data_IF_747337101833
#
_entry.id   IF_747337101833
#
_cell.length_a   1.000
_cell.length_b   1.000
_cell.length_c   1.000
_cell.angle_alpha   90.00
_cell.angle_beta   90.00
_cell.angle_gamma   90.00
#
_symmetry.space_group_name_H-M   'P 1'
#
loop_
_entity.id
_entity.type
_entity.pdbx_description
1 polymer ?
#
# COMPACT_ATOMS: atom_id res chain seq x y z
N UNK A 1 5.04 12.37 21.62
CA UNK A 1 4.31 12.47 19.55
C UNK A 1 3.29 13.49 19.61
N UNK A 2 2.17 13.16 20.38
CA UNK A 2 0.84 14.02 20.24
C UNK A 2 1.32 15.32 20.04
N UNK A 3 1.99 16.14 20.94
CA UNK A 3 2.45 17.48 21.27
C UNK A 3 3.24 17.53 20.01
N UNK A 4 3.90 17.39 19.64
CA UNK A 4 4.94 17.44 19.06
C UNK A 4 4.62 17.48 17.21
N UNK A 5 3.59 16.59 16.74
CA UNK A 5 3.46 16.03 15.89
C UNK A 5 2.50 16.62 15.13
N UNK A 6 1.22 17.17 16.13
CA UNK A 6 -0.03 17.33 15.90
C UNK A 6 -0.83 16.10 15.71
N UNK A 7 -0.79 14.79 15.88
CA UNK A 7 -1.15 13.68 14.75
C UNK A 7 -1.63 12.75 16.04
N UNK A 8 -1.94 11.46 15.68
CA UNK A 8 -2.65 10.61 16.44
C UNK A 8 -1.97 9.26 16.32
N UNK A 9 -0.94 9.16 15.28
CA UNK A 9 -0.92 7.58 14.62
C UNK A 9 -0.05 8.04 14.23
N UNK A 10 1.62 6.93 13.90
CA UNK A 10 2.62 7.37 12.99
C UNK A 10 2.27 6.89 11.39
N UNK A 11 0.80 6.43 11.50
CA UNK A 11 0.32 6.12 9.89
C UNK A 11 -1.23 7.19 9.94
N UNK A 12 -0.75 8.14 8.54
CA UNK A 12 -1.73 8.94 7.67
C UNK A 12 -2.13 7.63 6.79
N UNK A 13 -2.96 7.49 6.29
CA UNK A 13 -3.99 6.97 5.11
C UNK A 13 -4.90 7.45 4.60
N UNK A 14 -5.19 7.46 2.92
CA UNK A 14 -6.21 8.25 2.59
C UNK A 14 -6.08 7.85 1.25
N UNK A 15 -7.60 8.42 0.74
CA UNK A 15 -7.66 7.90 -0.77
C UNK A 15 -7.02 9.21 -1.92
N UNK A 16 -6.17 8.84 -2.88
CA UNK A 16 -6.07 9.72 -3.83
C UNK A 16 -6.14 9.32 -5.17
N UNK A 17 -5.62 10.43 -5.87
CA UNK A 17 -5.29 10.18 -7.94
C UNK A 17 -3.52 10.27 -7.93
N UNK A 18 -3.03 9.20 -8.56
CA UNK A 18 -1.70 9.80 -8.91
C UNK A 18 -2.32 9.90 -10.87
N UNK A 19 -1.65 10.62 -11.05
CA UNK A 19 -1.59 11.13 -12.51
C UNK A 19 -2.88 10.42 -12.86
N UNK A 20 -4.05 10.97 -12.39
CA UNK A 20 -5.52 10.28 -12.66
C UNK A 20 -5.64 9.13 -12.10
N UNK A 21 -4.79 8.30 -11.99
CA UNK A 21 -5.36 6.99 -11.66
C UNK A 21 -5.78 6.48 -10.22
N UNK A 22 -7.14 6.39 -9.59
CA UNK A 22 -7.54 6.34 -8.12
C UNK A 22 -6.30 5.11 -7.68
N UNK A 23 -5.79 5.39 -6.25
CA UNK A 23 -5.05 4.73 -5.66
C UNK A 23 -5.61 4.61 -4.01
N UNK A 24 -5.03 3.69 -3.36
CA UNK A 24 -5.53 3.84 -1.32
C UNK A 24 -3.89 4.45 -1.13
N UNK A 25 -3.56 5.47 -0.58
CA UNK A 25 -1.92 5.49 -0.09
C UNK A 25 -2.35 5.76 1.99
N UNK A 26 -0.85 5.06 1.97
CA UNK A 26 -0.70 5.01 3.60
C UNK A 26 1.15 5.72 3.39
N UNK A 27 1.24 6.50 4.43
CA UNK A 27 2.28 7.51 4.84
C UNK A 27 2.87 7.13 6.19
N UNK A 28 3.51 6.66 6.66
CA UNK A 28 4.17 6.51 7.86
C UNK A 28 5.32 8.32 8.04
N UNK A 29 4.88 7.99 9.34
CA UNK A 29 5.23 9.34 9.62
C UNK A 29 6.58 9.03 11.25
N UNK A 30 7.78 8.87 10.75
CA UNK A 30 9.07 8.91 11.76
C UNK A 30 8.77 9.27 12.54
N UNK A 31 8.82 10.82 12.88
CA UNK A 31 8.47 12.24 13.79
C UNK A 31 7.43 10.96 14.59
N UNK A 32 6.36 10.37 14.57
CA UNK A 32 5.28 9.65 15.66
C UNK A 32 6.39 8.84 16.03
N UNK A 33 7.05 8.57 17.06
CA UNK A 33 7.61 7.16 17.84
C UNK A 33 8.50 6.23 17.00
N UNK A 34 9.03 6.97 16.24
CA UNK A 34 9.79 6.16 15.10
C UNK A 34 9.07 5.83 14.40
N UNK A 35 8.05 6.17 13.74
CA UNK A 35 7.46 5.34 12.79
C UNK A 35 6.92 3.94 13.28
N UNK A 36 6.75 3.78 14.63
CA UNK A 36 6.71 2.15 14.99
C UNK A 36 4.86 1.64 14.53
N UNK A 37 4.81 0.16 14.21
CA UNK A 37 3.88 -0.08 13.87
C UNK A 37 2.84 -0.76 15.34
N UNK A 38 1.87 -0.27 15.50
CA UNK A 38 0.70 -0.28 16.80
C UNK A 38 0.04 -1.07 15.99
N UNK A 39 -1.19 -1.26 17.04
CA UNK A 39 -2.86 -1.38 16.58
C UNK A 39 -3.50 -0.53 16.14
N UNK A 40 -3.37 0.59 16.16
CA UNK A 40 -4.13 1.77 14.99
C UNK A 40 -3.31 1.36 13.81
N UNK A 41 -2.18 1.81 13.84
CA UNK A 41 -1.46 1.82 12.40
C UNK A 41 -1.78 0.76 11.26
N UNK A 42 -1.56 -0.74 11.98
CA UNK A 42 -2.00 -2.07 11.50
C UNK A 42 -3.55 -1.71 11.13
N UNK A 43 -4.43 -1.34 11.95
CA UNK A 43 -5.45 -1.43 11.62
C UNK A 43 -5.89 -0.21 10.59
N UNK A 44 -5.05 1.01 10.92
CA UNK A 44 -5.23 1.83 9.34
C UNK A 44 -4.95 1.08 8.27
N UNK A 45 -3.72 0.52 7.87
CA UNK A 45 -3.62 -0.14 6.51
C UNK A 45 -4.27 -1.40 6.18
N UNK A 46 -5.38 -2.33 7.53
CA UNK A 46 -5.96 -3.19 6.67
C UNK A 46 -7.30 -2.36 6.15
N UNK A 47 -8.03 -1.26 6.77
CA UNK A 47 -8.68 -0.45 6.48
C UNK A 47 -8.15 0.41 4.88
N UNK A 48 -7.08 0.43 4.53
CA UNK A 48 -6.79 1.19 3.30
C UNK A 48 -6.80 -0.16 2.08
N UNK A 49 -6.15 -1.63 2.97
CA UNK A 49 -6.39 -2.60 1.88
C UNK A 49 -8.04 -2.71 1.33
N UNK A 50 -8.97 -3.14 2.63
CA UNK A 50 -10.05 -2.98 2.23
C UNK A 50 -10.88 -2.09 1.44
N UNK A 51 -10.38 -0.62 1.23
CA UNK A 51 -10.86 0.19 0.68
C UNK A 51 -10.53 0.12 -1.17
N UNK A 52 -9.19 -0.16 -0.96
CA UNK A 52 -9.01 -0.91 -2.85
C UNK A 52 -9.43 -1.78 -2.92
N UNK A 53 -9.41 -2.72 -2.05
CA UNK A 53 -10.69 -4.05 -2.80
C UNK A 53 -11.93 -3.73 -3.30
N UNK A 54 -12.50 -2.65 -2.66
CA UNK A 54 -14.06 -2.03 -2.81
C UNK A 54 -14.31 -1.24 -4.01
N UNK A 55 -12.46 -0.65 -3.71
CA UNK A 55 -12.72 0.69 -5.01
C UNK A 55 -12.06 -0.11 -6.72
N UNK A 56 -11.36 -1.31 -6.41
CA UNK A 56 -10.92 -2.22 -7.36
C UNK A 56 -9.62 -0.95 -7.77
N UNK A 57 -8.93 -0.74 -6.70
CA UNK A 57 -8.09 0.63 -6.91
C UNK A 57 -6.47 -0.09 -6.35
N UNK A 58 -5.34 0.68 -6.93
CA UNK A 58 -4.48 0.21 -6.43
C UNK A 58 -3.60 0.41 -4.93
N UNK A 59 -3.10 -0.06 -4.31
CA UNK A 59 -2.13 0.30 -2.42
C UNK A 59 -1.25 0.59 -2.63
N UNK A 60 -0.83 1.80 -2.31
CA UNK A 60 0.64 2.46 -1.97
C UNK A 60 0.73 1.89 -0.60
N UNK A 61 1.90 1.57 -0.15
CA UNK A 61 2.75 2.32 1.70
C UNK A 61 3.80 2.76 1.37
N UNK A 62 4.31 3.73 1.58
CA UNK A 62 4.86 4.13 2.07
C UNK A 62 5.75 4.29 3.44
N UNK A 63 6.90 3.24 3.80
CA UNK A 63 7.25 2.79 5.06
C UNK A 63 8.85 3.61 5.62
N UNK A 64 8.06 4.06 6.94
CA UNK A 64 9.53 4.65 7.57
C UNK A 64 9.26 4.43 8.58
N UNK A 65 10.20 3.30 9.33
CA UNK A 65 9.47 2.79 11.07
C UNK A 65 11.33 2.15 11.56
N UNK A 66 10.91 2.48 12.88
CA UNK A 66 11.72 1.88 13.37
C UNK A 66 11.72 0.19 14.00
N UNK A 67 10.44 0.03 13.76
CA UNK A 67 9.87 -1.33 13.73
C UNK A 67 8.53 -1.23 14.43
N UNK A 68 8.02 -2.35 15.55
CA UNK A 68 6.97 -2.62 16.31
C UNK A 68 6.88 -2.03 17.53
N UNK A 69 6.05 -1.39 17.79
CA UNK A 69 5.47 -0.58 18.80
C UNK A 69 5.87 -1.25 20.16
N UNK A 70 7.34 -1.45 20.59
CA UNK A 70 7.33 -2.06 22.15
C UNK A 70 6.04 -1.89 23.56
N UNK A 71 5.58 -0.87 23.46
CA UNK A 71 4.56 -0.43 24.48
C UNK A 71 3.04 -1.23 24.35
N UNK A 72 3.07 -1.77 23.36
CA UNK A 72 1.78 -2.06 22.95
C UNK A 72 2.15 -3.86 22.51
N UNK A 73 3.40 -4.52 22.85
CA UNK A 73 4.10 -5.72 22.83
C UNK A 73 3.63 -6.74 22.07
N UNK A 74 2.58 -7.86 22.40
CA UNK A 74 2.27 -9.05 21.57
C UNK A 74 1.19 -7.88 20.33
N UNK A 75 0.58 -7.01 20.55
CA UNK A 75 -0.60 -6.37 19.83
C UNK A 75 0.21 -6.02 18.64
N UNK A 76 1.16 -5.02 18.71
CA UNK A 76 2.14 -4.77 17.89
C UNK A 76 2.64 -6.03 17.00
N UNK A 77 3.29 -7.05 17.69
CA UNK A 77 3.81 -8.56 16.66
C UNK A 77 2.66 -9.00 15.81
N UNK A 78 1.30 -8.56 16.36
CA UNK A 78 0.07 -9.17 15.66
C UNK A 78 -0.47 -8.37 14.53
N UNK A 79 0.12 -6.83 14.60
CA UNK A 79 0.21 -6.30 13.10
C UNK A 79 0.50 -6.79 11.90
N UNK A 80 1.60 -7.39 12.36
CA UNK A 80 2.64 -8.20 10.98
C UNK A 80 1.60 -8.91 10.22
N UNK A 81 1.43 -10.41 11.21
CA UNK A 81 0.37 -11.38 10.34
C UNK A 81 -1.19 -10.77 10.38
N UNK A 82 -1.80 -9.22 10.77
CA UNK A 82 -2.40 -9.20 10.54
C UNK A 82 -2.75 -8.21 9.17
N UNK A 83 -1.74 -7.20 8.81
CA UNK A 83 -1.61 -6.95 7.74
C UNK A 83 -0.75 -7.69 6.24
N UNK A 84 -0.23 -8.47 6.84
CA UNK A 84 0.20 -9.32 5.83
C UNK A 84 -1.26 -10.63 5.47
N UNK A 85 -2.13 -10.86 6.35
CA UNK A 85 -3.16 -11.52 5.44
C UNK A 85 -3.86 -10.89 4.62
N UNK A 86 -4.26 -9.20 5.16
CA UNK A 86 -5.10 -8.32 4.58
C UNK A 86 -3.97 -8.10 3.26
N UNK A 87 -3.08 -8.17 2.86
CA UNK A 87 -2.67 -8.15 1.60
C UNK A 87 -2.55 -8.97 0.78
N UNK A 88 -2.54 -10.68 1.88
CA UNK A 88 -2.69 -11.50 0.85
C UNK A 88 -4.35 -11.40 -0.11
N UNK A 89 -5.48 -10.72 0.55
CA UNK A 89 -6.46 -10.83 -0.09
C UNK A 89 -6.61 -9.87 -1.24
N UNK A 90 -5.84 -8.87 -0.99
CA UNK A 90 -5.80 -7.31 -2.13
C UNK A 90 -5.01 -8.46 -3.44
N UNK A 91 -4.00 -9.52 -2.94
CA UNK A 91 -3.03 -9.87 -4.16
C UNK A 91 -3.95 -11.00 -4.71
N UNK A 92 -5.11 -11.79 -4.09
CA UNK A 92 -6.32 -12.41 -4.74
C UNK A 92 -7.24 -11.81 -5.65
N UNK A 93 -7.56 -10.56 -5.16
CA UNK A 93 -8.14 -9.71 -6.01
C UNK A 93 -7.85 -9.53 -7.19
N UNK A 94 -5.72 -9.46 -7.28
CA UNK A 94 -5.42 -9.25 -8.34
C UNK A 94 -5.15 -7.95 -8.63
N UNK A 95 -5.07 -6.95 -6.94
CA UNK A 95 -4.92 -5.75 -7.27
C UNK A 95 -3.55 -5.47 -7.10
N UNK A 96 -2.31 -4.58 -7.31
CA UNK A 96 -1.54 -3.97 -6.91
C UNK A 96 -1.51 -3.41 -6.05
N UNK A 97 -0.08 -3.99 -5.35
CA UNK A 97 0.26 -2.90 -4.25
C UNK A 97 1.79 -2.88 -4.14
N UNK A 98 2.28 -1.97 -4.54
CA UNK A 98 3.75 -1.25 -4.65
C UNK A 98 3.72 -0.63 -2.98
N UNK A 99 5.41 -1.65 -2.88
CA UNK A 99 5.77 -1.35 -1.38
C UNK A 99 6.61 0.02 -1.42
N UNK A 100 7.02 1.05 -1.03
CA UNK A 100 8.00 2.06 -0.96
C UNK A 100 8.61 1.94 0.27
N UNK A 101 9.98 2.03 0.51
CA UNK A 101 11.03 1.68 1.68
C UNK A 101 11.63 3.15 1.87
N UNK A 102 11.49 3.46 2.60
CA UNK A 102 12.28 4.90 2.72
C UNK A 102 13.28 4.65 4.36
N UNK A 103 14.01 6.02 4.25
CA UNK A 103 15.01 5.90 5.44
C UNK A 103 14.50 6.28 6.39
N UNK A 104 14.48 5.43 8.30
CA UNK A 104 14.83 3.85 8.04
C UNK A 104 13.92 3.10 7.87
N UNK A 105 13.37 1.54 7.24
CA UNK A 105 12.61 0.92 7.36
C UNK A 105 13.09 -0.43 8.05
N UNK A 106 12.65 -0.67 9.58
CA UNK A 106 13.38 -1.54 9.84
C UNK A 106 12.32 -2.51 10.89
N UNK A 107 12.79 -3.74 11.11
CA UNK A 107 12.28 -4.81 12.12
C UNK A 107 11.16 -5.01 11.93
N UNK A 108 9.78 -5.41 12.47
CA UNK A 108 8.89 -5.94 12.29
C UNK A 108 8.24 -5.77 10.95
N UNK A 109 8.07 -4.07 10.42
CA UNK A 109 7.84 -3.61 9.46
C UNK A 109 8.41 -4.09 8.24
N UNK A 110 9.61 -4.16 8.54
CA UNK A 110 10.57 -4.76 7.23
C UNK A 110 10.27 -6.52 7.11
N UNK A 111 10.09 -6.91 7.98
CA UNK A 111 9.71 -8.55 8.16
C UNK A 111 8.08 -8.58 7.92
N UNK A 112 7.44 -7.80 7.10
CA UNK A 112 5.95 -8.27 7.24
C UNK A 112 5.74 -7.14 5.88
N UNK A 113 4.40 -6.51 5.93
CA UNK A 113 3.75 -5.52 4.69
C UNK A 113 4.69 -4.69 4.12
N UNK A 114 5.96 -4.50 4.44
CA UNK A 114 6.85 -3.60 3.73
C UNK A 114 7.70 -4.27 2.65
N UNK A 115 7.53 -5.36 2.49
CA UNK A 115 8.44 -6.56 2.07
C UNK A 115 7.49 -7.72 1.12
N UNK A 116 6.11 -7.53 1.22
CA UNK A 116 5.26 -8.40 0.12
C UNK A 116 4.81 -7.70 -0.67
N UNK A 117 5.51 -6.53 -1.65
CA UNK A 117 4.47 -5.81 -2.56
C UNK A 117 4.98 -6.04 -3.62
N UNK A 118 3.87 -6.33 -4.55
CA UNK A 118 4.36 -6.65 -6.26
C UNK A 118 5.36 -6.43 -6.61
N UNK A 119 5.24 -4.63 -6.77
CA UNK A 119 6.72 -4.17 -6.57
C UNK A 119 7.57 -3.57 -5.53
N UNK A 120 8.67 -3.57 -5.02
CA UNK A 120 9.26 -3.01 -3.88
C UNK A 120 10.66 -1.92 -3.89
N UNK A 121 9.44 -0.94 -4.32
CA UNK A 121 10.84 0.64 -4.53
C UNK A 121 11.76 1.01 -3.12
N UNK A 122 13.03 1.05 -2.86
CA UNK A 122 13.50 2.13 -1.82
C UNK A 122 13.96 3.39 -2.65
N UNK A 123 13.92 4.67 -2.44
CA UNK A 123 14.86 5.53 -1.77
C UNK A 123 16.15 5.30 -2.02
N UNK A 124 16.97 6.44 -3.03
CA UNK A 124 18.18 6.00 -2.54
C UNK A 124 19.15 6.51 -1.24
N UNK A 125 19.77 5.23 -0.80
CA UNK A 125 20.63 5.17 0.25
C UNK A 125 19.88 4.62 1.94
N UNK A 126 18.79 4.02 1.20
CA UNK A 126 17.68 3.90 2.60
C UNK A 126 18.65 2.80 3.17
N UNK A 127 17.92 3.18 4.52
CA UNK A 127 18.65 2.21 5.34
C UNK A 127 17.20 1.34 5.66
N UNK A 128 17.34 -0.54 4.93
CA UNK A 128 16.30 -0.70 5.26
C UNK A 128 16.72 -2.58 6.05
N UNK A 129 16.20 -3.36 7.03
CA UNK A 129 15.85 -4.41 7.50
C UNK A 129 15.46 -4.98 8.43
N UNK A 130 15.73 -6.15 9.18
CA UNK A 130 15.16 -6.74 10.26
C UNK A 130 15.61 -6.25 10.94
N UNK A 131 17.25 -6.51 11.76
CA UNK A 131 17.52 -6.36 12.52
C UNK A 131 18.94 -4.75 12.40
N UNK A 132 19.04 -4.16 13.62
CA UNK A 132 19.52 -2.80 12.98
C UNK A 132 21.21 -3.47 13.37
N UNK A 133 22.08 -2.44 11.94
CA UNK A 133 22.93 -2.74 12.32
C UNK A 133 24.30 -3.13 13.71
N UNK A 134 24.06 -2.02 14.35
CA UNK A 134 24.55 -2.30 15.73
C UNK A 134 24.48 -3.35 16.56
N UNK A 135 23.29 -3.83 16.59
CA UNK A 135 22.67 -5.40 17.04
C UNK A 135 23.56 -6.64 16.35
N UNK A 136 23.57 -6.22 14.90
CA UNK A 136 23.88 -7.52 14.41
C UNK A 136 25.88 -7.29 14.27
N UNK A 137 26.65 -6.28 14.56
CA UNK A 137 27.44 -6.28 14.81
C UNK A 137 28.24 -6.48 15.96
N UNK A 138 27.29 -6.43 17.42
CA UNK A 138 27.32 -6.74 18.69
C UNK A 138 27.44 -8.52 18.26
N UNK A 139 26.08 -8.71 17.92
CA UNK A 139 26.29 -10.45 17.65
C UNK A 139 26.98 -11.49 17.00
N UNK A 140 27.65 -10.84 15.91
CA UNK A 140 28.56 -11.34 15.01
C UNK A 140 30.12 -10.83 15.27
N UNK A 141 30.36 -10.09 15.98
CA UNK A 141 31.52 -9.81 16.57
C UNK A 141 32.77 -8.89 15.27
N UNK A 142 32.00 -9.11 14.44
CA UNK A 142 33.20 -8.40 13.31
C UNK A 142 32.74 -6.91 12.54
N UNK A 143 33.23 -6.51 11.73
CA UNK A 143 32.58 -5.43 11.00
C UNK A 143 32.14 -5.43 9.46
N UNK A 144 30.44 -4.74 9.43
CA UNK A 144 29.76 -5.24 8.40
C UNK A 144 30.68 -4.49 7.38
N UNK A 145 29.86 -4.97 5.98
CA UNK A 145 30.26 -4.59 5.33
C UNK A 145 29.98 -3.03 4.77
N UNK A 146 30.82 -2.33 3.71
CA UNK A 146 30.37 -1.20 3.32
C UNK A 146 28.75 -0.98 2.38
N UNK A 147 27.95 -0.06 3.41
CA UNK A 147 26.91 -0.17 2.41
C UNK A 147 25.69 -1.19 2.82
N UNK A 148 25.94 -1.87 3.51
CA UNK A 148 25.63 -3.10 4.60
C UNK A 148 23.91 -2.47 4.59
N UNK A 149 22.58 -2.99 4.53
CA UNK A 149 21.16 -2.86 4.90
C UNK A 149 20.78 -1.49 3.82
N UNK A 150 21.80 -1.26 2.99
CA UNK A 150 21.91 0.34 2.06
C UNK A 150 20.73 -0.34 0.93
N UNK A 151 20.28 0.44 0.38
CA UNK A 151 19.16 0.15 -0.88
C UNK A 151 19.78 -0.15 -2.15
N UNK A 152 21.10 0.45 -2.54
CA UNK A 152 22.22 -0.43 -3.54
C UNK A 152 22.15 -2.01 -3.35
N UNK A 153 22.85 -2.22 -1.10
CA UNK A 153 22.91 -3.33 -1.25
C UNK A 153 21.67 -4.15 -1.25
N UNK A 154 20.70 -3.64 -0.96
CA UNK A 154 18.99 -4.60 -1.32
C UNK A 154 18.89 -4.74 -2.73
N UNK A 155 19.28 -3.90 -3.36
CA UNK A 155 18.94 -4.55 -5.04
C UNK A 155 20.06 -4.98 -5.33
N UNK A 156 21.29 -4.88 -4.80
CA UNK A 156 22.42 -6.13 -5.52
C UNK A 156 22.29 -7.65 -4.86
N UNK A 157 21.54 -7.87 -3.62
CA UNK A 157 21.32 -8.89 -3.46
C UNK A 157 19.19 -9.16 -3.89
N UNK A 158 19.03 -8.38 -4.39
CA UNK A 158 17.42 -9.11 -4.90
C UNK A 158 16.61 -9.05 -4.30
N UNK A 159 16.63 -8.01 -3.44
CA UNK A 159 15.30 -7.99 -1.87
C UNK A 159 14.58 -6.99 -2.39
N UNK A 160 14.59 -5.97 -3.25
CA UNK A 160 14.39 -4.78 -3.82
C UNK A 160 14.33 -5.03 -5.36
N UNK A 161 13.32 -4.18 -6.09
CA UNK A 161 13.38 -4.15 -7.30
C UNK A 161 14.18 -3.04 -8.01
N UNK A 162 13.75 -2.37 -7.39
CA UNK A 162 14.56 -1.02 -7.69
C UNK A 162 14.49 0.41 -6.75
N UNK A 163 16.01 0.87 -6.96
CA UNK A 163 15.65 2.34 -6.66
C UNK A 163 15.27 3.83 -7.47
N UNK A 164 14.48 4.66 -6.63
CA UNK A 164 13.78 5.87 -7.40
C UNK A 164 13.97 7.22 -6.63
N UNK A 165 14.80 8.06 -7.18
CA UNK A 165 14.91 9.19 -6.41
C UNK A 165 13.20 9.91 -6.63
N UNK A 166 13.27 10.74 -5.17
CA UNK A 166 11.93 11.17 -4.45
C UNK A 166 11.12 12.15 -5.97
N UNK A 167 11.85 12.55 -6.93
CA UNK A 167 11.50 13.55 -7.64
C UNK A 167 11.02 13.12 -8.75
N UNK A 168 11.43 11.41 -8.97
CA UNK A 168 10.68 10.75 -9.78
C UNK A 168 9.73 9.86 -9.52
N UNK A 169 9.82 9.60 -7.75
CA UNK A 169 8.66 8.59 -7.67
C UNK A 169 7.70 8.32 -8.37
N UNK A 170 6.66 9.89 -8.09
CA UNK A 170 5.13 9.93 -8.84
C UNK A 170 5.23 9.41 -10.40
N UNK A 171 6.09 9.89 -10.92
CA UNK A 171 5.89 9.37 -12.09
C UNK A 171 6.21 7.71 -12.67
N UNK A 172 6.89 7.48 -11.36
CA UNK A 172 7.47 6.05 -11.81
C UNK A 172 6.19 5.07 -11.48
N UNK A 173 5.82 5.22 -10.25
CA UNK A 173 4.95 4.51 -9.59
C UNK A 173 3.61 4.94 -10.44
N UNK A 174 3.36 5.67 -10.94
CA UNK A 174 2.03 6.03 -12.18
C UNK A 174 2.23 5.58 -13.30
N UNK A 175 3.30 4.96 -13.74
CA UNK A 175 3.72 3.99 -14.83
C UNK A 175 3.42 2.43 -14.12
N UNK A 176 3.66 2.17 -13.43
CA UNK A 176 3.34 0.91 -13.18
C UNK A 176 1.59 0.56 -12.53
N UNK A 177 1.48 1.38 -11.86
CA UNK A 177 -0.51 1.39 -11.46
C UNK A 177 -1.11 1.08 -12.95
N UNK A 178 -0.56 2.11 -14.12
CA UNK A 178 -1.30 1.50 -15.19
C UNK A 178 -1.13 0.46 -15.70
N UNK A 179 0.06 -0.11 -15.88
CA UNK A 179 1.09 -1.70 -16.72
C UNK A 179 -0.22 -2.87 -15.27
N UNK A 180 -0.12 -2.53 -13.86
CA UNK A 180 -0.85 -3.64 -13.39
C UNK A 180 -2.72 -3.35 -13.52
N UNK A 181 -2.99 -2.20 -13.92
CA UNK A 181 -4.60 -2.36 -13.75
C UNK A 181 -5.14 -2.39 -15.39
N UNK A 182 -4.15 -1.90 -16.33
CA UNK A 182 -4.76 -1.95 -17.69
C UNK A 182 -4.64 -3.52 -18.62
N UNK A 183 -3.45 -4.09 -17.63
CA UNK A 183 -3.00 -5.60 -18.15
C UNK A 183 -3.92 -6.71 -17.02
N UNK A 184 -4.97 -6.30 -16.14
CA UNK A 184 -5.23 -7.35 -15.56
C UNK A 184 -6.68 -7.52 -16.01
N UNK A 185 -6.92 -9.12 -16.52
CA UNK A 185 -7.94 -9.31 -16.94
C UNK A 185 -9.20 -9.31 -16.48
N UNK A 186 -9.37 -9.87 -14.85
CA UNK A 186 -10.03 -9.74 -13.60
C UNK A 186 -10.66 -8.45 -13.53
N UNK A 187 -10.27 -7.34 -13.99
CA UNK A 187 -10.69 -6.12 -13.39
C UNK A 187 -11.26 -5.89 -15.20
N UNK A 188 -10.60 -5.98 -16.16
CA UNK A 188 -10.90 -5.45 -17.63
C UNK A 188 -12.59 -6.44 -17.65
N UNK A 189 -12.41 -7.78 -17.29
CA UNK A 189 -13.89 -8.54 -17.47
C UNK A 189 -14.62 -7.82 -16.42
N UNK A 190 -14.74 -7.44 -15.05
CA UNK A 190 -15.64 -7.34 -14.50
C UNK A 190 -16.25 -5.31 -14.83
N UNK A 191 -14.98 -4.56 -14.95
CA UNK A 191 -15.33 -3.27 -15.64
C UNK A 191 -16.52 -3.88 -16.88
N UNK A 192 -16.03 -4.86 -17.90
CA UNK A 192 -16.93 -5.08 -19.37
C UNK A 192 -18.60 -5.40 -18.27
N UNK A 193 -18.47 -6.41 -17.24
CA UNK A 193 -20.06 -6.95 -17.28
C UNK A 193 -20.37 -6.15 -15.74
N UNK A 194 -19.56 -4.73 -15.48
CA UNK A 194 -20.16 -3.40 -14.99
C UNK A 194 -21.21 -2.61 -16.15
N UNK A 195 -20.45 -2.08 -17.15
CA UNK A 195 -21.02 -1.21 -18.30
C UNK A 195 -22.03 -1.78 -18.88
N UNK A 196 -21.40 -3.24 -19.13
CA UNK A 196 -23.46 -4.70 -19.81
C UNK A 196 -24.36 -4.37 -18.95
N UNK A 197 -24.42 -3.80 -17.25
CA UNK A 197 -25.11 -4.11 -16.31
C UNK A 197 -26.03 -2.43 -16.73
N UNK A 198 -25.31 -1.47 -16.44
CA UNK A 198 -25.48 -0.05 -16.66
C UNK A 198 -26.68 0.01 -18.15
N UNK A 199 -25.97 -0.69 -18.93
CA UNK A 199 -26.66 -0.20 -20.42
C UNK A 199 -27.83 -1.09 -20.42
N UNK A 200 -28.44 -2.35 -19.32
CA UNK A 200 -29.27 -2.46 -19.71
C UNK A 200 -29.90 -2.30 -18.17
N UNK A 201 -29.94 -1.73 -17.60
CA UNK A 201 -30.76 -1.24 -16.45
C UNK A 201 -31.18 0.09 -17.37
N UNK A 202 -30.76 1.20 -17.77
CA UNK A 202 -31.07 2.47 -19.06
C UNK A 202 -32.22 1.75 -20.01
N UNK A 203 -32.20 0.78 -20.59
CA UNK A 203 -32.73 0.19 -21.55
C UNK A 203 -34.34 0.01 -20.91
N UNK A 204 -34.45 -0.19 -20.11
CA UNK A 204 -36.05 -1.15 -18.99
C UNK A 204 -36.22 0.24 -18.70
N UNK A 205 -35.80 1.37 -18.04
CA UNK A 205 -36.41 2.19 -17.91
C UNK A 205 -37.54 3.24 -18.66
N UNK A 206 -36.64 3.08 -20.50
CA UNK A 206 -37.05 4.00 -21.32
C UNK A 206 -38.60 2.84 -22.11
N UNK A 207 -38.66 1.72 -21.57
CA UNK A 207 -39.78 1.20 -22.50
C UNK A 207 -40.97 1.21 -21.39
N UNK A 208 -40.71 1.99 -20.33
CA UNK A 208 -42.07 2.02 -18.91
C UNK A 208 -43.05 3.19 -19.43
N UNK A 209 -42.68 4.36 -19.93
CA UNK A 209 -42.96 5.37 -20.40
C UNK A 209 -43.87 5.71 -21.70
N UNK A 210 -43.80 5.07 -22.92
CA UNK A 210 -44.44 4.86 -23.74
C UNK A 210 -45.79 4.28 -23.95
N UNK A 211 -46.05 4.07 -22.74
CA UNK A 211 -47.32 3.36 -22.97
C UNK A 211 -48.69 3.72 -21.95
N UNK A 212 -48.89 5.16 -22.53
CA UNK A 212 -49.83 5.89 -21.63
C UNK A 212 -50.74 6.91 -22.50
N UNK A 213 -50.96 6.74 -23.97
CA UNK A 213 -51.96 7.46 -24.44
C UNK A 213 -53.44 7.02 -24.04
N UNK A 214 -54.15 7.78 -23.42
CA UNK A 214 -55.21 7.36 -22.86
C UNK A 214 -56.36 7.60 -24.57
N UNK A 215 -57.06 6.57 -24.63
CA UNK A 215 -58.63 6.55 -24.97
C UNK A 215 -59.68 6.55 -24.11
N UNK A 216 -59.56 7.91 -23.69
CA UNK A 216 -61.64 7.82 -23.52
C UNK A 216 -62.20 8.71 -23.48
N UNK A 217 -63.69 9.25 -24.42
CA UNK A 217 -64.46 10.19 -24.45
C UNK A 217 -64.17 11.19 -25.71
N UNK A 218 -64.69 11.04 -26.84
CA UNK A 218 -66.51 10.56 -27.03
C UNK A 218 -66.18 10.00 -28.54
#
# INVERSE_FOLDING_TARGET
>A
AKAKTGKTSSVIGGSCTINGIETELIIFDFSFMGGSLGSVEGEKIVRAVNRAIEKKCGLIIISASGGARMQESTFSLLQMSKTSAALNRLHLEGLPFISILTDPTMGGVSASFAMLGDIIIAEPGALVGFAGQRVIKQTVGVDLPEGFQRSEFLLEHGLIDMIVDRNDMKDTVSGLLKLFLEDNPKIVKKQIENVTKDTTEETSEDTSESNSINLNED
#
